data_IF_003260796675
#
_entry.id   IF_003260796675
#
_cell.length_a   1.000
_cell.length_b   1.000
_cell.length_c   1.000
_cell.angle_alpha   90.00
_cell.angle_beta   90.00
_cell.angle_gamma   90.00
#
_symmetry.space_group_name_H-M   'P 1'
#
loop_
_entity.id
_entity.type
_entity.pdbx_description
1 polymer ?
#
# COMPACT_ATOMS: atom_id res chain seq x y z
N UNK A 1 9.53 13.16 -11.16
CA UNK A 1 9.08 12.84 -12.11
C UNK A 1 9.29 13.43 -12.74
N UNK A 2 8.53 14.75 -13.42
CA UNK A 2 8.21 16.06 -14.35
C UNK A 2 9.45 16.01 -15.07
N UNK A 3 10.61 15.85 -14.46
CA UNK A 3 12.15 16.03 -14.90
C UNK A 3 12.69 14.59 -16.18
N UNK A 4 11.89 13.82 -15.69
CA UNK A 4 12.14 12.52 -17.03
C UNK A 4 10.97 11.78 -17.46
N UNK A 5 10.59 12.61 -18.68
CA UNK A 5 8.96 12.64 -18.91
C UNK A 5 8.61 11.41 -19.62
N UNK A 6 9.50 10.49 -20.48
CA UNK A 6 9.07 9.41 -20.53
C UNK A 6 8.96 8.02 -19.72
N UNK A 7 9.54 8.37 -18.32
CA UNK A 7 9.67 7.56 -17.20
C UNK A 7 8.34 7.61 -16.30
N UNK A 8 8.27 9.36 -16.33
CA UNK A 8 6.91 9.53 -15.82
C UNK A 8 5.74 9.33 -16.20
N UNK A 9 5.38 9.35 -17.55
CA UNK A 9 4.54 8.23 -18.66
C UNK A 9 4.45 7.11 -18.35
N UNK A 10 5.07 6.10 -18.30
CA UNK A 10 5.20 4.79 -17.82
C UNK A 10 4.66 4.31 -16.43
N UNK A 11 5.17 4.98 -15.36
CA UNK A 11 5.03 4.82 -13.91
C UNK A 11 3.40 5.85 -13.91
N UNK A 12 2.59 6.54 -14.46
CA UNK A 12 1.37 7.09 -14.37
C UNK A 12 0.58 5.88 -15.51
N UNK A 13 0.72 5.27 -16.39
CA UNK A 13 0.41 4.12 -16.79
C UNK A 13 0.08 3.45 -16.28
N UNK A 14 1.53 2.67 -15.12
CA UNK A 14 1.06 1.63 -14.71
C UNK A 14 0.06 1.82 -13.47
N UNK A 15 0.44 3.42 -12.44
CA UNK A 15 -0.58 3.57 -11.34
C UNK A 15 -2.09 3.55 -12.05
N UNK A 16 -2.15 3.86 -13.09
CA UNK A 16 -4.04 3.95 -13.97
C UNK A 16 -4.23 2.58 -13.56
N UNK A 17 -3.53 1.52 -14.63
CA UNK A 17 -3.78 0.21 -14.25
C UNK A 17 -4.36 -0.63 -12.83
N UNK A 18 -3.60 -0.05 -12.30
CA UNK A 18 -3.71 -1.06 -11.10
C UNK A 18 -4.82 -0.06 -9.94
N UNK A 19 -4.93 1.33 -10.22
CA UNK A 19 -5.96 1.78 -9.88
C UNK A 19 -7.62 1.62 -10.53
N UNK A 20 -7.48 1.59 -11.27
CA UNK A 20 -8.62 1.56 -12.44
C UNK A 20 -9.06 0.17 -13.07
N UNK A 21 -8.09 -0.54 -12.76
CA UNK A 21 -8.53 -1.88 -14.18
C UNK A 21 -7.81 -3.39 -12.97
N UNK A 22 -7.06 -2.83 -12.05
CA UNK A 22 -7.32 -4.01 -11.66
C UNK A 22 -7.83 -5.21 -11.16
N UNK A 23 -7.65 -6.06 -11.07
CA UNK A 23 -8.84 -7.07 -10.59
C UNK A 23 -9.01 -7.06 -8.70
N UNK A 24 -7.95 -6.55 -8.18
CA UNK A 24 -7.92 -6.34 -6.81
C UNK A 24 -9.49 -5.86 -6.36
N UNK A 25 -10.04 -6.15 -5.28
CA UNK A 25 -10.92 -5.03 -4.70
C UNK A 25 -10.45 -3.44 -3.83
N UNK A 26 -10.97 -2.57 -4.47
CA UNK A 26 -10.71 -1.52 -4.18
C UNK A 26 -10.23 -1.30 -2.73
N UNK A 27 -10.69 -1.86 -1.35
CA UNK A 27 -10.71 -2.22 -0.04
C UNK A 27 -8.85 -2.70 -0.09
N UNK A 28 -8.68 -3.42 -0.93
CA UNK A 28 -7.76 -4.41 -1.11
C UNK A 28 -6.29 -3.63 -1.66
N UNK A 29 -6.38 -2.31 -2.83
CA UNK A 29 -5.60 -1.58 -3.02
C UNK A 29 -5.11 -0.36 -2.20
N UNK A 30 -6.14 -0.41 -1.70
CA UNK A 30 -5.73 0.51 -0.50
C UNK A 30 -4.98 0.22 0.52
N UNK A 31 -5.66 -1.04 0.96
CA UNK A 31 -4.24 -1.63 2.11
C UNK A 31 -3.63 -1.98 1.39
N UNK A 32 -2.82 -2.36 0.88
CA UNK A 32 -1.53 -2.65 0.07
C UNK A 32 -0.56 -1.29 0.27
N UNK A 33 -1.30 -0.22 -0.22
CA UNK A 33 -0.74 1.03 -0.13
C UNK A 33 -0.44 1.26 1.11
N UNK A 34 -1.23 1.49 2.10
CA UNK A 34 -1.33 1.79 3.26
C UNK A 34 0.25 1.10 4.21
N UNK A 35 0.02 -0.23 4.13
CA UNK A 35 0.85 -1.21 4.40
C UNK A 35 2.20 -0.94 3.81
N UNK A 36 2.32 -0.80 2.61
CA UNK A 36 3.35 -0.28 1.82
C UNK A 36 4.01 1.27 2.41
N UNK A 37 3.20 2.12 2.39
CA UNK A 37 3.47 3.42 2.74
C UNK A 37 3.81 3.16 4.26
N UNK A 38 3.19 2.78 5.59
CA UNK A 38 3.76 2.67 6.36
C UNK A 38 5.05 1.77 6.61
N UNK A 39 5.50 0.63 6.46
CA UNK A 39 6.87 -0.09 6.00
C UNK A 39 7.86 0.91 5.40
N UNK A 40 7.71 1.53 4.63
CA UNK A 40 8.69 2.82 4.28
C UNK A 40 8.37 4.07 4.63
N UNK A 41 7.34 4.15 5.43
CA UNK A 41 7.60 5.59 6.76
C UNK A 41 6.96 6.60 5.71
N UNK A 42 6.29 6.19 4.50
CA UNK A 42 6.10 7.49 3.61
C UNK A 42 4.95 8.39 4.03
N UNK A 43 4.96 9.74 4.61
CA UNK A 43 4.38 10.71 5.23
C UNK A 43 3.13 10.98 3.95
N UNK A 44 3.34 11.29 3.18
CA UNK A 44 2.47 11.57 2.22
C UNK A 44 1.79 10.83 1.47
N UNK A 45 1.83 9.56 1.20
CA UNK A 45 0.87 8.43 0.53
C UNK A 45 0.33 8.15 1.64
N UNK A 46 1.15 8.07 2.85
CA UNK A 46 -0.33 7.76 4.10
C UNK A 46 -1.50 8.49 4.41
N UNK A 47 -1.29 10.18 4.01
CA UNK A 47 -2.08 11.01 4.34
C UNK A 47 -3.34 11.06 2.49
N UNK A 48 -2.67 10.44 1.83
CA UNK A 48 -3.07 10.34 0.57
C UNK A 48 -4.17 9.32 0.70
N UNK A 49 -4.07 8.33 1.28
CA UNK A 49 -4.35 7.24 0.96
C UNK A 49 -5.23 6.69 2.57
N UNK A 50 -4.88 7.28 3.58
CA UNK A 50 -5.89 6.20 4.80
C UNK A 50 -7.43 6.79 4.98
N UNK A 51 -7.47 8.06 4.59
CA UNK A 51 -9.01 8.45 4.50
C UNK A 51 -9.94 7.42 3.38
N UNK A 52 -9.11 7.41 2.20
CA UNK A 52 -9.65 6.33 1.19
C UNK A 52 -10.11 5.06 1.46
N UNK A 53 -9.00 4.38 2.13
CA UNK A 53 -8.48 2.76 2.87
C UNK A 53 -9.83 2.75 3.40
N UNK A 54 -9.95 3.99 4.08
CA UNK A 54 -11.26 3.72 5.17
C UNK A 54 -12.72 3.81 4.37
N UNK A 55 -12.78 5.07 3.57
CA UNK A 55 -13.87 5.19 1.92
C UNK A 55 -14.31 3.29 1.47
N UNK A 56 -12.84 2.99 1.67
CA UNK A 56 -13.07 1.86 0.89
C UNK A 56 -13.30 0.53 1.49
N UNK A 57 -13.40 0.53 2.93
CA UNK A 57 -14.24 -0.46 3.68
C UNK A 57 -13.27 -1.08 4.72
N UNK A 58 -11.63 -0.22 4.49
CA UNK A 58 -10.68 -1.00 5.93
C UNK A 58 -11.17 -0.19 6.90
N UNK A 59 -11.17 -1.33 8.00
CA UNK A 59 -11.61 -0.98 9.55
C UNK A 59 -11.07 0.09 9.98
N UNK A 60 -10.90 1.25 10.37
CA UNK A 60 -10.29 2.41 11.57
C UNK A 60 -9.65 2.08 12.54
N UNK A 61 -9.99 1.08 12.90
CA UNK A 61 -8.74 -0.01 14.06
C UNK A 61 -7.75 -0.01 13.21
N UNK A 62 -7.68 -0.46 12.13
CA UNK A 62 -6.78 -1.55 11.10
C UNK A 62 -5.74 -0.53 10.96
N UNK A 63 -6.29 0.59 9.83
CA UNK A 63 -5.44 1.63 9.63
C UNK A 63 -4.77 2.55 10.77
N UNK A 64 -5.44 2.54 11.73
CA UNK A 64 -4.82 3.37 13.14
C UNK A 64 -3.94 2.72 13.74
N UNK A 65 -4.25 1.28 13.73
CA UNK A 65 -2.95 0.22 14.59
C UNK A 65 -2.21 0.05 13.32
N UNK A 66 -2.01 -0.19 12.25
CA UNK A 66 -0.95 -0.02 10.86
C UNK A 66 -0.19 1.31 11.48
N UNK A 67 -0.41 2.48 11.60
CA UNK A 67 -0.14 3.60 11.80
C UNK A 67 0.70 3.75 12.55
N UNK A 68 -0.35 2.87 14.14
CA UNK A 68 0.83 3.59 15.00
C UNK A 68 2.23 2.33 15.32
N UNK A 69 1.96 1.25 14.44
CA UNK A 69 2.99 -0.09 14.57
C UNK A 69 2.27 -0.98 15.94
N UNK A 70 0.63 -0.69 16.12
CA UNK A 70 0.48 -1.64 17.67
C UNK A 70 0.03 -2.74 16.89
N UNK A 71 -0.61 -4.39 18.11
CA UNK A 71 -0.82 -5.04 17.79
C UNK A 71 -2.56 -4.43 16.52
N UNK A 72 -2.23 -5.56 15.13
CA UNK A 72 -3.41 -5.62 14.52
C UNK A 72 -5.07 -6.48 15.44
N UNK A 73 -6.28 -5.63 15.38
CA UNK A 73 -7.39 -6.17 15.30
C UNK A 73 -7.27 -7.63 14.24
N UNK A 74 -8.61 -8.55 14.86
CA UNK A 74 -8.58 -9.60 14.01
C UNK A 74 -9.18 -9.63 12.43
N UNK A 75 -8.50 -9.47 11.77
CA UNK A 75 -8.18 -9.34 10.15
C UNK A 75 -9.18 -10.38 9.65
N UNK A 76 -9.80 -9.62 8.70
CA UNK A 76 -10.62 -10.71 7.41
C UNK A 76 -9.28 -11.18 6.51
N UNK A 77 -9.47 -12.71 6.22
CA UNK A 77 -8.82 -13.72 5.52
C UNK A 77 -8.16 -12.80 4.81
N UNK A 78 -8.60 -12.02 3.51
CA UNK A 78 -7.83 -10.72 2.85
C UNK A 78 -7.34 -9.86 3.13
N UNK A 79 -7.48 -9.06 4.12
CA UNK A 79 -7.09 -8.17 4.78
C UNK A 79 -5.49 -9.04 5.30
N UNK A 80 -5.31 -9.84 5.82
CA UNK A 80 -4.17 -10.76 6.69
C UNK A 80 -3.30 -11.28 5.68
N UNK A 81 -3.88 -11.41 4.56
CA UNK A 81 -3.13 -11.77 3.61
C UNK A 81 -2.35 -10.79 2.64
N UNK A 82 -2.92 -9.73 3.11
CA UNK A 82 -2.23 -8.41 2.31
C UNK A 82 -1.36 -7.74 3.08
N UNK A 83 -1.39 -7.64 4.55
CA UNK A 83 -0.76 -7.44 5.49
C UNK A 83 0.83 -8.28 5.66
N UNK A 84 0.03 -9.53 5.88
CA UNK A 84 1.32 -10.83 6.17
C UNK A 84 2.54 -10.57 5.13
N UNK A 85 1.42 -10.70 3.41
CA UNK A 85 2.70 -10.94 2.66
C UNK A 85 3.57 -9.09 2.68
N UNK A 86 2.82 -8.06 2.65
CA UNK A 86 3.67 -7.04 2.43
C UNK A 86 4.71 -6.91 3.89
N UNK A 87 4.55 -7.24 4.98
CA UNK A 87 5.09 -7.37 6.36
C UNK A 87 6.13 -8.16 5.67
N UNK A 88 5.90 -9.06 5.64
CA UNK A 88 7.23 -9.99 5.70
C UNK A 88 7.84 -9.46 4.30
N UNK A 89 7.74 -9.23 2.96
CA UNK A 89 8.41 -9.02 1.58
C UNK A 89 9.50 -7.26 2.59
N UNK A 90 8.73 -6.36 3.08
CA UNK A 90 9.43 -5.46 3.10
C UNK A 90 10.48 -5.80 5.10
N UNK A 91 9.95 -6.07 5.50
CA UNK A 91 10.44 -6.80 6.82
C UNK A 91 11.95 -7.87 6.65
N UNK A 92 11.41 -8.70 5.67
CA UNK A 92 12.42 -9.90 5.48
C UNK A 92 13.08 -9.98 4.25
N UNK A 93 12.39 -9.45 3.35
CA UNK A 93 13.37 -9.10 1.79
C UNK A 93 12.71 -10.84 1.01
N UNK A 94 11.72 -11.20 1.64
CA UNK A 94 11.15 -12.63 1.43
C UNK A 94 9.40 -12.48 1.55
N UNK A 95 8.71 -13.08 1.05
CA UNK A 95 7.26 -13.70 1.28
C UNK A 95 7.54 -15.90 1.24
N UNK A 96 7.26 -15.88 2.51
CA UNK A 96 7.12 -17.41 3.05
C UNK A 96 6.10 -18.38 2.30
N UNK A 97 5.97 -19.13 1.98
CA UNK A 97 5.52 -20.40 1.05
C UNK A 97 3.44 -19.90 1.83
N UNK A 98 3.36 -19.83 2.92
CA UNK A 98 2.26 -19.94 3.71
C UNK A 98 1.52 -17.76 3.45
N UNK A 99 2.31 -16.84 3.98
CA UNK A 99 2.12 -16.19 3.38
C UNK A 99 1.88 -15.55 1.66
N UNK A 100 2.49 -16.51 0.34
CA UNK A 100 2.26 -16.37 -0.81
C UNK A 100 1.13 -17.59 -1.16
N UNK A 101 0.88 -18.36 -0.41
CA UNK A 101 -0.23 -19.31 -0.70
C UNK A 101 -1.93 -18.64 0.19
N UNK A 102 -2.10 -18.25 1.15
CA UNK A 102 -3.30 -16.80 1.47
C UNK A 102 -3.23 -16.14 0.39
N UNK A 103 -2.36 -15.22 0.39
CA UNK A 103 -2.47 -14.82 -1.06
C UNK A 103 -3.16 -15.08 -2.71
N UNK A 104 -2.47 -15.97 -2.69
CA UNK A 104 -3.15 -16.90 -3.57
C UNK A 104 -4.68 -17.59 -3.78
N UNK A 105 -4.78 -17.85 -2.14
CA UNK A 105 -6.38 -18.51 -2.35
C UNK A 105 -7.39 -17.09 -1.95
N UNK A 106 -6.75 -16.55 -1.49
CA UNK A 106 -7.81 -14.83 -1.92
C UNK A 106 -7.79 -14.05 -3.14
N UNK A 107 -6.80 -14.32 -3.78
CA UNK A 107 -6.91 -13.00 -5.12
C UNK A 107 -6.10 -13.86 -6.31
N UNK A 108 -6.27 -15.55 -6.12
CA UNK A 108 -5.50 -15.86 -7.65
C UNK A 108 -4.63 -15.59 -7.74
N UNK A 109 -4.55 -16.28 -8.99
CA UNK A 109 -2.85 -15.54 -9.70
C UNK A 109 -2.53 -14.47 -10.20
N UNK A 110 -3.75 -13.75 -11.08
CA UNK A 110 -3.40 -12.27 -11.37
C UNK A 110 -3.35 -11.74 -10.34
N UNK A 111 -4.44 -11.62 -9.39
CA UNK A 111 -4.46 -11.13 -8.30
C UNK A 111 -2.94 -10.51 -6.92
N UNK A 112 -2.66 -11.91 -6.76
CA UNK A 112 -0.98 -12.20 -5.99
C UNK A 112 -0.11 -11.38 -6.76
N UNK A 113 -0.05 -11.14 -8.79
CA UNK A 113 1.06 -10.43 -9.23
C UNK A 113 0.70 -8.75 -9.09
N UNK A 114 -1.07 -8.57 -9.63
CA UNK A 114 -1.37 -7.24 -9.21
C UNK A 114 -0.84 -6.65 -7.57
N UNK A 115 -0.77 -7.33 -6.51
CA UNK A 115 -0.99 -7.18 -5.26
C UNK A 115 0.91 -6.65 -5.16
N UNK A 116 1.69 -7.73 -5.70
CA UNK A 116 3.04 -7.28 -5.72
C UNK A 116 3.10 -5.98 -6.56
N UNK A 117 2.52 -5.55 -7.63
CA UNK A 117 3.11 -4.42 -8.54
C UNK A 117 2.09 -3.44 -7.44
N UNK A 118 1.17 -3.40 -6.83
CA UNK A 118 0.75 -2.27 -6.68
C UNK A 118 1.95 -1.97 -4.63
N UNK A 119 2.35 -3.05 -4.50
CA UNK A 119 3.14 -2.64 -3.21
C UNK A 119 4.69 -2.16 -4.16
N UNK A 120 5.00 -2.63 -4.71
CA UNK A 120 6.33 -1.93 -5.80
C UNK A 120 5.71 -0.67 -6.50
N UNK A 121 4.99 -0.67 -6.94
CA UNK A 121 4.79 0.55 -7.77
C UNK A 121 4.40 1.83 -6.43
N UNK A 122 3.84 1.79 -5.00
CA UNK A 122 3.74 2.64 -4.27
C UNK A 122 5.46 2.65 -3.27
N UNK A 123 6.20 0.89 -3.45
CA UNK A 123 7.61 2.07 -3.52
C UNK A 123 8.69 2.63 -4.18
N UNK A 124 8.21 2.87 -5.14
CA UNK A 124 8.66 3.55 -6.22
C UNK A 124 8.21 5.11 -5.99
N UNK A 125 7.17 4.79 -5.44
CA UNK A 125 6.59 6.71 -5.16
C UNK A 125 7.24 7.05 -3.87
N UNK A 126 7.07 5.89 -3.13
CA UNK A 126 7.64 6.26 -1.70
C UNK A 126 9.01 6.62 -1.61
N UNK A 127 9.72 5.95 -2.29
CA UNK A 127 11.36 6.26 -2.48
C UNK A 127 11.24 7.64 -3.34
N UNK A 128 10.94 7.76 -4.40
CA UNK A 128 10.87 9.30 -4.53
C UNK A 128 10.60 10.52 -3.93
N UNK A 129 9.32 9.86 -3.31
CA UNK A 129 8.52 11.11 -1.92
C UNK A 129 9.68 11.54 -0.90
N UNK A 130 10.39 10.43 -0.15
CA UNK A 130 11.19 10.18 1.26
C UNK A 130 12.40 10.81 0.30
N UNK A 131 13.24 10.52 -0.94
CA UNK A 131 14.56 11.24 -0.74
C UNK A 131 14.31 12.89 -1.03
N UNK A 132 13.17 13.36 -1.66
CA UNK A 132 12.99 15.02 -2.19
C UNK A 132 12.39 16.13 -1.11
N UNK A 133 12.30 14.98 0.31
CA UNK A 133 11.37 16.12 1.56
C UNK A 133 10.06 16.49 0.93
N UNK A 134 9.29 15.57 -0.02
CA UNK A 134 8.32 16.70 -0.14
C UNK A 134 7.25 17.03 0.83
N UNK A 135 6.95 18.44 0.77
CA UNK A 135 5.76 19.09 1.72
C UNK A 135 4.44 18.13 1.67
N UNK A 136 3.82 18.28 3.02
CA UNK A 136 2.54 17.49 2.86
C UNK A 136 1.70 18.90 2.42
N UNK A 137 0.23 18.62 1.31
CA UNK A 137 -0.70 19.30 1.22
C UNK A 137 -1.19 20.13 3.03
N UNK A 138 -1.65 21.82 2.46
CA UNK A 138 -2.27 21.95 3.94
C UNK A 138 -3.36 21.71 4.10
N UNK A 139 -4.16 20.94 3.78
CA UNK A 139 -5.18 20.58 4.06
C UNK A 139 -5.63 18.86 4.34
N UNK A 140 -4.59 18.38 5.10
CA UNK A 140 -4.34 16.98 6.01
C UNK A 140 -5.78 16.60 6.32
N UNK A 141 -5.91 15.28 5.71
CA UNK A 141 -7.26 14.70 6.13
C UNK A 141 -7.36 13.66 7.27
N UNK A 142 -5.95 13.33 7.57
CA UNK A 142 -5.65 12.12 8.65
C UNK A 142 -3.95 12.42 9.77
N UNK A 143 -4.12 12.11 10.70
CA UNK A 143 -2.87 11.83 11.86
C UNK A 143 -1.73 11.69 10.60
N UNK A 144 -0.51 12.55 11.17
CA UNK A 144 0.46 11.95 11.20
C UNK A 144 1.06 10.84 11.27
N UNK A 145 1.95 9.93 10.71
CA UNK A 145 2.71 8.79 10.99
C UNK A 145 3.65 9.60 12.35
N UNK A 146 3.71 8.52 13.28
CA UNK A 146 4.70 8.74 14.15
C UNK A 146 6.32 7.82 13.63
N UNK A 147 6.73 8.54 13.48
CA UNK A 147 8.24 8.78 12.73
C UNK A 147 9.20 9.20 13.31
#
# INVERSE_FOLDING_TARGET
MIHVPQAHLWATGLNHYLRDESSLPKKIQELAMLVTARELDCQHIWNAHAASARKAGVRSEIVDALRDRKELPVLAADEAAVVNYGREFFRTRRVSRGAFQSALEQFGRQGVVELALVMGNYSLLALLINSFDTDLPPDRTEPLLPV
#
